data_IF_776276757898
#
_entry.id   IF_776276757898
#
_cell.length_a   1.000
_cell.length_b   1.000
_cell.length_c   1.000
_cell.angle_alpha   90.00
_cell.angle_beta   90.00
_cell.angle_gamma   90.00
#
_symmetry.space_group_name_H-M   'P 1'
#
loop_
_entity.id
_entity.type
_entity.pdbx_description
1 polymer ?
#
# COMPACT_ATOMS: atom_id res chain seq x y z
N UNK A 1 22.59 13.41 46.17
CA UNK A 1 22.81 13.21 44.86
C UNK A 1 22.00 12.71 43.24
N UNK A 2 21.39 13.94 43.11
CA UNK A 2 20.34 13.17 41.99
C UNK A 2 21.12 13.53 40.25
N UNK A 3 20.66 12.64 39.49
CA UNK A 3 21.27 12.57 38.03
C UNK A 3 19.68 13.20 37.21
N UNK A 4 19.71 14.69 36.60
CA UNK A 4 18.64 15.64 36.29
C UNK A 4 19.06 14.73 34.74
N UNK A 5 17.73 14.08 34.45
CA UNK A 5 17.70 13.65 32.70
C UNK A 5 17.20 14.85 32.15
N UNK A 6 18.02 15.08 30.77
CA UNK A 6 17.57 15.87 30.11
C UNK A 6 16.52 15.62 28.69
N UNK A 7 15.26 15.76 29.21
CA UNK A 7 14.33 15.44 28.39
C UNK A 7 14.10 16.67 27.07
N UNK A 8 15.39 15.85 25.48
CA UNK A 8 14.98 17.06 24.65
C UNK A 8 13.47 17.07 23.83
N UNK A 9 13.15 18.01 23.98
CA UNK A 9 12.03 17.90 23.29
C UNK A 9 11.51 17.30 21.69
N UNK A 10 10.78 16.62 21.13
CA UNK A 10 10.51 16.36 19.84
C UNK A 10 9.66 17.26 19.11
N UNK A 11 9.72 18.42 19.94
CA UNK A 11 8.43 19.34 19.14
C UNK A 11 9.03 20.35 17.94
N UNK A 12 10.57 20.24 17.57
CA UNK A 12 10.90 20.90 16.49
C UNK A 12 11.03 20.46 15.02
N UNK A 13 10.24 19.25 14.63
CA UNK A 13 10.42 18.96 13.23
C UNK A 13 9.40 19.31 12.56
N UNK A 14 7.81 19.50 12.97
CA UNK A 14 7.03 19.67 12.37
C UNK A 14 6.82 21.07 11.58
N UNK A 15 7.09 22.06 12.58
CA UNK A 15 7.59 23.75 11.98
C UNK A 15 8.17 23.38 10.78
N UNK A 16 9.60 23.26 10.57
CA UNK A 16 9.99 22.88 9.89
C UNK A 16 9.93 22.19 7.99
N UNK A 17 8.86 21.54 8.73
CA UNK A 17 8.67 20.53 7.27
C UNK A 17 6.79 21.33 6.51
N UNK A 18 6.19 22.20 7.36
CA UNK A 18 4.98 22.66 6.76
C UNK A 18 6.19 24.32 6.49
N UNK A 19 6.81 24.57 7.12
CA UNK A 19 7.88 25.80 6.16
C UNK A 19 8.48 25.80 4.89
N UNK A 20 8.98 24.87 4.91
CA UNK A 20 9.32 24.17 3.69
C UNK A 20 8.90 23.51 2.61
N UNK A 21 7.32 23.11 2.67
CA UNK A 21 6.46 23.40 2.04
C UNK A 21 5.64 24.38 1.36
N UNK A 22 5.62 25.55 2.48
CA UNK A 22 4.71 26.48 1.74
C UNK A 22 6.58 27.27 1.38
N UNK A 23 7.26 27.20 1.58
CA UNK A 23 8.53 27.91 0.98
C UNK A 23 8.94 27.11 -0.63
N UNK A 24 8.68 25.97 -1.25
CA UNK A 24 8.20 25.15 -2.35
C UNK A 24 7.54 25.93 -2.79
N UNK A 25 6.41 26.14 -2.44
CA UNK A 25 4.70 26.96 -3.28
C UNK A 25 5.19 28.34 -3.13
N UNK A 26 5.98 28.82 -2.72
CA UNK A 26 6.08 30.34 -2.82
C UNK A 26 7.24 30.64 -3.64
N UNK A 27 8.40 29.68 -4.15
CA UNK A 27 9.20 29.80 -4.66
C UNK A 27 9.03 29.22 -5.78
N UNK A 28 8.41 27.72 -6.39
CA UNK A 28 7.98 27.63 -7.69
C UNK A 28 7.22 29.19 -8.33
N UNK A 29 7.82 29.68 -8.98
CA UNK A 29 6.47 30.43 -9.63
C UNK A 29 5.47 29.36 -10.14
N UNK A 30 4.09 30.06 -9.57
CA UNK A 30 2.62 28.96 -9.75
C UNK A 30 2.63 30.29 -11.57
N UNK A 31 3.31 29.80 -12.42
CA UNK A 31 3.16 29.79 -13.55
C UNK A 31 1.52 29.24 -13.73
N UNK A 32 1.10 29.89 -13.74
CA UNK A 32 -0.60 29.76 -13.65
C UNK A 32 -0.32 29.07 -15.28
N UNK A 33 -0.60 27.75 -15.40
CA UNK A 33 -0.23 27.79 -17.34
C UNK A 33 -1.20 28.27 -18.17
N UNK A 34 -1.19 29.14 -19.01
CA UNK A 34 -1.91 29.75 -20.12
C UNK A 34 -2.98 28.43 -20.57
N UNK A 35 -3.91 28.49 -20.40
CA UNK A 35 -4.82 27.21 -21.04
C UNK A 35 -5.07 27.58 -22.55
N UNK A 36 -4.67 26.60 -23.18
CA UNK A 36 -4.49 26.41 -25.21
C UNK A 36 -5.65 25.78 -25.40
N UNK A 37 -6.23 26.44 -26.43
CA UNK A 37 -7.44 26.14 -26.79
C UNK A 37 -7.70 25.91 -28.66
N UNK A 38 -7.91 25.04 -28.90
CA UNK A 38 -7.92 24.62 -30.29
C UNK A 38 -9.09 23.45 -30.90
N UNK A 39 -9.60 23.44 -31.98
CA UNK A 39 -10.73 22.91 -32.47
C UNK A 39 -10.06 21.84 -32.33
N UNK A 40 -10.99 20.53 -32.19
CA UNK A 40 -10.77 19.01 -32.26
C UNK A 40 -10.69 19.30 -33.73
N UNK A 41 -11.28 19.45 -34.81
CA UNK A 41 -10.81 19.08 -36.25
C UNK A 41 -10.24 20.58 -36.81
N UNK A 42 -8.93 20.30 -37.57
CA UNK A 42 -8.22 18.73 -37.56
C UNK A 42 -7.45 18.41 -36.72
N UNK A 43 -6.99 19.59 -35.41
CA UNK A 43 -5.69 19.96 -34.87
C UNK A 43 -5.68 18.63 -33.70
N UNK A 44 -6.65 18.37 -32.86
CA UNK A 44 -7.00 17.07 -32.07
C UNK A 44 -6.71 15.69 -32.10
N UNK A 45 -7.21 15.77 -33.50
CA UNK A 45 -7.18 14.24 -33.93
C UNK A 45 -6.31 14.04 -34.69
N UNK A 46 -5.30 14.92 -35.33
CA UNK A 46 -4.43 14.70 -35.84
C UNK A 46 -2.69 14.55 -34.67
N UNK A 47 -3.36 15.48 -33.60
CA UNK A 47 -2.56 14.63 -32.33
C UNK A 47 -2.54 13.13 -31.62
N UNK A 48 -3.79 13.17 -31.82
CA UNK A 48 -4.29 11.67 -31.40
C UNK A 48 -4.04 10.35 -32.15
N UNK A 49 -3.82 10.64 -33.66
CA UNK A 49 -3.43 9.98 -34.92
C UNK A 49 -1.75 9.95 -34.85
N UNK A 50 -0.84 11.16 -34.43
CA UNK A 50 0.45 10.74 -34.73
C UNK A 50 1.02 10.01 -33.17
N UNK A 51 0.56 10.21 -32.02
CA UNK A 51 0.58 10.14 -31.04
C UNK A 51 0.06 8.35 -30.81
N UNK A 52 -0.89 7.88 -31.24
CA UNK A 52 -1.66 6.75 -31.38
C UNK A 52 -0.62 5.82 -29.99
N UNK A 53 0.33 5.39 -31.07
CA UNK A 53 0.93 4.36 -30.76
C UNK A 53 1.90 4.12 -29.02
N UNK A 54 2.26 5.31 -29.18
CA UNK A 54 2.93 6.20 -28.07
C UNK A 54 1.85 5.87 -26.75
N UNK A 55 0.54 6.71 -27.16
CA UNK A 55 -0.44 6.47 -25.94
C UNK A 55 -1.12 5.09 -25.81
N UNK A 56 -0.64 4.18 -26.68
CA UNK A 56 -1.53 3.47 -26.50
C UNK A 56 -0.28 2.47 -26.05
N UNK A 57 0.90 2.26 -25.96
CA UNK A 57 2.08 1.95 -25.71
C UNK A 57 2.24 1.68 -23.90
N UNK A 58 1.19 3.55 -23.28
CA UNK A 58 1.79 3.74 -22.11
C UNK A 58 -0.06 2.98 -21.29
N UNK A 59 -0.88 2.87 -22.32
CA UNK A 59 -1.79 2.35 -22.01
C UNK A 59 -1.83 1.19 -21.51
N UNK A 60 -1.10 0.08 -22.43
CA UNK A 60 -0.62 -1.28 -22.08
C UNK A 60 -0.09 -1.48 -21.08
N UNK A 61 1.14 -0.56 -20.28
CA UNK A 61 1.97 -0.70 -18.98
C UNK A 61 1.04 -0.60 -17.61
N UNK A 62 0.15 0.87 -17.89
CA UNK A 62 -0.56 1.19 -16.94
C UNK A 62 -1.91 -0.35 -16.45
N UNK A 63 -2.58 -1.11 -18.08
CA UNK A 63 -3.09 -2.33 -17.65
C UNK A 63 -2.25 -3.27 -17.06
N UNK A 64 -0.73 -3.45 -17.30
CA UNK A 64 -0.03 -4.60 -16.51
C UNK A 64 0.31 -4.04 -15.46
N UNK A 65 0.42 -2.80 -14.83
CA UNK A 65 0.69 -2.14 -13.60
C UNK A 65 -0.76 -1.89 -12.77
N UNK A 66 -2.29 -2.28 -13.33
CA UNK A 66 -3.58 -2.33 -12.23
C UNK A 66 -3.63 -4.09 -12.29
N UNK A 67 -3.34 -4.98 -13.34
CA UNK A 67 -3.05 -6.61 -13.68
C UNK A 67 -2.67 -7.34 -11.99
N UNK A 68 -0.82 -6.47 -12.43
CA UNK A 68 -0.01 -7.06 -11.06
C UNK A 68 -0.80 -6.40 -9.68
N UNK A 69 -0.86 -5.06 -9.45
CA UNK A 69 -1.39 -4.68 -8.16
C UNK A 69 -2.64 -5.57 -8.12
N UNK A 70 -3.37 -6.01 -8.95
CA UNK A 70 -4.88 -7.06 -8.27
C UNK A 70 -4.06 -8.51 -7.56
N UNK A 71 -3.15 -9.11 -8.96
CA UNK A 71 -3.05 -10.85 -8.95
C UNK A 71 -1.67 -11.15 -8.39
N UNK A 72 -0.87 -10.20 -8.81
CA UNK A 72 0.44 -10.76 -8.36
C UNK A 72 0.66 -9.74 -7.07
N UNK A 73 1.29 -8.65 -6.69
CA UNK A 73 1.52 -8.05 -5.62
C UNK A 73 0.92 -6.58 -5.54
N UNK A 74 -0.06 -7.04 -4.94
CA UNK A 74 -0.58 -6.34 -3.74
C UNK A 74 -0.58 -5.22 -2.71
N UNK A 75 -1.02 -4.11 -2.33
CA UNK A 75 -0.57 -3.54 -1.48
C UNK A 75 -1.24 -3.86 -0.19
N UNK A 76 -2.36 -4.48 -0.40
CA UNK A 76 -3.45 -4.69 1.46
C UNK A 76 -3.81 -3.43 1.52
N UNK A 77 -5.54 -3.09 1.36
CA UNK A 77 -6.43 -1.87 1.67
C UNK A 77 -7.96 -2.37 1.21
N UNK A 78 -8.67 -1.36 1.38
CA UNK A 78 -10.01 -1.22 1.27
C UNK A 78 -9.81 -1.25 -0.45
N UNK A 79 -9.34 -0.41 -0.70
CA UNK A 79 -8.84 -0.40 -2.39
C UNK A 79 -8.65 -1.61 -3.29
N UNK A 80 -7.80 -2.84 -2.47
CA UNK A 80 -7.71 -3.40 -3.04
C UNK A 80 -9.18 -5.02 -2.44
N UNK A 81 -10.23 -4.67 -2.25
CA UNK A 81 -11.54 -5.11 -1.80
C UNK A 81 -11.54 -6.55 -2.25
N UNK A 82 -11.33 -6.31 -3.99
CA UNK A 82 -11.59 -7.41 -4.63
C UNK A 82 -10.45 -8.94 -4.83
N UNK A 83 -9.78 -9.00 -3.43
CA UNK A 83 -9.19 -9.99 -3.70
C UNK A 83 -9.55 -11.06 -3.01
N UNK A 84 -9.44 -11.42 -4.43
CA UNK A 84 -9.38 -13.06 -3.81
C UNK A 84 -8.78 -13.87 -2.90
N UNK A 85 -9.28 -14.42 -1.99
CA UNK A 85 -8.43 -14.62 -0.71
C UNK A 85 -7.21 -15.74 -0.76
N UNK A 86 -7.00 -15.83 -2.17
CA UNK A 86 -5.35 -16.36 -2.55
C UNK A 86 -4.41 -15.47 -2.47
N UNK A 87 -4.89 -14.04 -2.71
CA UNK A 87 -3.56 -12.81 -3.17
C UNK A 87 -3.42 -12.50 -2.27
N UNK A 88 -4.11 -12.18 -1.08
CA UNK A 88 -3.97 -11.71 0.72
C UNK A 88 -2.75 -11.70 1.15
N UNK A 89 -1.95 -13.03 1.49
CA UNK A 89 -0.93 -13.21 1.96
C UNK A 89 0.25 -12.44 1.39
N UNK A 90 0.50 -12.31 0.08
CA UNK A 90 0.85 -11.91 -0.83
C UNK A 90 1.05 -10.51 -0.69
N UNK A 91 -0.05 -9.77 0.02
CA UNK A 91 0.40 -7.91 0.12
C UNK A 91 0.95 -7.63 0.86
N UNK A 92 1.63 -6.19 1.10
CA UNK A 92 2.26 -5.50 1.71
C UNK A 92 1.88 -5.13 3.09
N UNK A 93 0.53 -5.05 3.26
CA UNK A 93 -0.54 -5.22 4.17
C UNK A 93 -0.28 -6.94 4.89
N UNK A 94 -0.18 -7.45 4.22
CA UNK A 94 -0.26 -9.00 5.23
C UNK A 94 1.05 -9.09 5.52
N UNK A 95 2.44 -8.76 4.77
CA UNK A 95 3.75 -8.93 5.39
C UNK A 95 3.96 -7.67 6.73
N UNK A 96 3.40 -6.99 6.27
CA UNK A 96 3.31 -5.90 7.70
C UNK A 96 2.82 -6.04 8.78
N UNK A 97 1.43 -6.90 8.96
CA UNK A 97 1.28 -7.62 10.13
C UNK A 97 1.59 -8.24 10.57
N UNK A 98 2.13 -9.36 9.66
CA UNK A 98 3.28 -10.47 10.35
C UNK A 98 4.41 -10.13 11.50
N UNK A 99 4.96 -9.45 10.54
CA UNK A 99 6.31 -8.64 11.06
C UNK A 99 5.71 -7.88 12.41
N UNK A 100 4.84 -6.92 12.62
CA UNK A 100 4.19 -6.54 13.54
C UNK A 100 4.05 -7.51 14.64
N UNK A 101 2.76 -8.55 14.36
CA UNK A 101 3.24 -9.32 15.14
C UNK A 101 4.34 -9.98 16.02
N UNK A 102 5.32 -10.41 15.27
CA UNK A 102 6.66 -10.89 15.52
C UNK A 102 6.68 -10.18 16.60
N UNK A 103 6.81 -8.34 16.57
CA UNK A 103 7.82 -7.58 16.80
C UNK A 103 6.72 -7.61 18.61
N UNK A 104 5.28 -7.56 18.43
CA UNK A 104 4.53 -7.46 19.96
C UNK A 104 4.95 -8.69 20.44
N UNK A 105 5.48 -10.16 20.09
CA UNK A 105 5.45 -11.35 20.73
C UNK A 105 6.67 -11.32 20.96
N UNK A 106 7.80 -10.52 20.35
CA UNK A 106 9.62 -10.28 20.75
C UNK A 106 9.45 -9.31 22.19
N UNK A 107 8.65 -7.95 21.80
CA UNK A 107 7.95 -7.45 23.07
C UNK A 107 7.54 -8.53 24.36
N UNK A 108 7.10 -9.21 24.48
CA UNK A 108 6.33 -10.19 25.36
C UNK A 108 7.67 -10.99 26.06
N UNK A 109 8.40 -11.61 25.04
CA UNK A 109 9.47 -12.11 25.43
C UNK A 109 10.51 -11.43 26.18
N UNK A 110 11.15 -10.10 25.78
CA UNK A 110 11.32 -9.44 26.63
C UNK A 110 10.58 -9.21 28.31
N UNK A 111 9.60 -9.44 28.43
CA UNK A 111 9.08 -8.72 29.56
C UNK A 111 9.19 -10.00 30.46
N UNK A 112 9.58 -11.47 29.61
CA UNK A 112 9.70 -13.02 30.45
C UNK A 112 11.21 -12.77 31.05
N UNK A 113 12.44 -12.10 29.58
CA UNK A 113 13.82 -11.98 29.92
C UNK A 113 13.82 -10.58 31.24
N UNK A 114 12.49 -9.89 31.94
CA UNK A 114 12.91 -9.37 32.81
C UNK A 114 12.40 -9.78 33.66
N UNK A 115 11.93 -11.40 33.95
CA UNK A 115 11.29 -12.22 35.49
C UNK A 115 12.21 -11.93 36.18
N UNK A 116 11.41 -11.53 37.54
CA UNK A 116 11.93 -11.91 38.63
C UNK A 116 12.93 -13.06 39.30
N UNK A 117 12.06 -13.98 38.47
CA UNK A 117 12.90 -15.15 38.44
C UNK A 117 14.28 -15.30 37.69
N UNK A 118 15.15 -15.94 38.09
CA UNK A 118 16.53 -16.14 37.27
C UNK A 118 16.52 -17.31 36.08
N UNK A 119 15.85 -18.02 36.56
CA UNK A 119 15.84 -19.73 35.80
C UNK A 119 14.54 -19.27 34.43
N UNK A 120 13.74 -18.71 35.25
CA UNK A 120 13.03 -18.05 33.49
C UNK A 120 13.93 -16.93 32.46
N UNK A 121 13.79 -15.96 33.37
CA UNK A 121 15.04 -14.78 32.75
C UNK A 121 16.10 -15.54 31.89
N UNK A 122 16.87 -16.52 32.47
CA UNK A 122 18.29 -17.02 31.59
C UNK A 122 17.72 -18.07 30.95
N UNK A 123 16.43 -18.35 30.97
CA UNK A 123 15.96 -19.14 29.91
C UNK A 123 15.49 -19.02 28.35
N UNK A 124 15.21 -17.58 28.77
CA UNK A 124 14.49 -17.08 27.76
C UNK A 124 15.60 -16.39 26.95
N UNK A 125 16.46 -15.84 27.51
CA UNK A 125 17.61 -15.14 27.09
C UNK A 125 18.76 -16.09 26.18
N UNK A 126 18.59 -17.40 26.68
CA UNK A 126 19.03 -18.50 26.21
C UNK A 126 18.57 -19.02 24.75
N UNK A 127 17.16 -18.96 24.71
CA UNK A 127 16.22 -19.31 23.39
C UNK A 127 16.59 -18.20 22.65
N UNK A 128 16.24 -16.92 22.61
CA UNK A 128 17.05 -16.14 21.44
C UNK A 128 18.61 -15.61 21.72
N UNK A 129 19.46 -16.63 21.83
CA UNK A 129 21.15 -16.45 21.65
C UNK A 129 21.58 -15.22 22.51
N UNK A 130 20.77 -14.46 23.34
CA UNK A 130 20.81 -13.14 23.90
C UNK A 130 21.93 -13.29 24.78
N UNK A 131 22.85 -12.26 25.42
CA UNK A 131 23.73 -12.41 26.27
C UNK A 131 23.01 -11.37 27.51
N UNK A 132 21.84 -10.41 27.31
CA UNK A 132 21.02 -9.62 27.79
C UNK A 132 20.08 -9.29 27.43
N UNK A 133 19.02 -8.73 28.59
CA UNK A 133 18.02 -7.81 28.06
C UNK A 133 18.46 -6.27 27.26
N UNK A 134 19.40 -5.66 27.63
CA UNK A 134 19.56 -5.11 26.93
C UNK A 134 20.07 -5.09 24.90
N UNK A 135 20.56 -6.32 24.95
CA UNK A 135 20.47 -6.61 23.51
C UNK A 135 19.22 -6.52 22.97
N UNK A 136 18.18 -7.08 23.86
CA UNK A 136 16.35 -7.92 23.14
C UNK A 136 16.03 -6.69 22.55
N UNK A 137 15.82 -5.31 23.71
CA UNK A 137 15.50 -3.99 23.90
C UNK A 137 16.17 -3.48 22.62
N UNK A 138 17.17 -3.59 22.27
CA UNK A 138 18.37 -3.19 20.87
C UNK A 138 17.22 -3.55 19.80
N UNK A 139 17.39 -4.91 19.62
CA UNK A 139 16.90 -5.39 18.69
C UNK A 139 15.29 -5.56 18.41
N UNK A 140 14.59 -5.34 18.90
CA UNK A 140 13.17 -5.44 19.37
C UNK A 140 12.71 -3.45 18.87
N UNK A 141 13.45 -2.82 19.13
CA UNK A 141 13.75 -1.31 18.62
C UNK A 141 14.17 -1.27 17.14
N UNK A 142 14.83 -1.78 17.29
CA UNK A 142 15.51 -1.56 15.34
C UNK A 142 14.47 -2.01 14.39
N UNK A 143 13.48 -3.28 14.65
CA UNK A 143 12.36 -3.81 14.08
C UNK A 143 11.54 -3.29 14.15
N UNK A 144 10.97 -2.42 15.33
CA UNK A 144 10.21 -1.22 15.43
C UNK A 144 10.43 0.10 14.57
N UNK A 145 11.83 0.33 14.82
CA UNK A 145 12.27 1.84 13.65
C UNK A 145 11.86 1.46 11.88
N UNK A 146 12.23 0.41 11.69
CA UNK A 146 12.06 -0.53 10.41
C UNK A 146 10.65 -0.50 10.06
N UNK A 147 10.02 -1.19 11.16
CA UNK A 147 8.19 -1.60 10.66
C UNK A 147 7.70 0.01 10.75
N UNK A 148 8.27 0.95 11.59
CA UNK A 148 7.50 2.21 11.53
C UNK A 148 7.30 2.38 9.77
N UNK A 149 8.73 2.96 9.50
CA UNK A 149 9.20 3.07 8.26
C UNK A 149 8.68 2.62 7.19
N UNK A 150 8.34 1.33 7.12
CA UNK A 150 7.58 0.50 5.89
C UNK A 150 5.87 0.96 5.78
N UNK A 151 5.17 1.26 7.23
CA UNK A 151 3.83 1.54 7.42
C UNK A 151 3.94 2.88 6.99
N UNK A 152 5.08 3.71 6.73
CA UNK A 152 4.95 5.67 6.58
C UNK A 152 4.89 5.21 4.71
N UNK A 153 6.15 4.40 4.53
CA UNK A 153 5.92 4.09 2.72
C UNK A 153 5.07 3.21 2.55
N UNK A 154 4.16 2.44 3.22
CA UNK A 154 2.63 2.29 2.38
C UNK A 154 1.75 3.25 2.71
N UNK A 155 1.42 4.36 3.28
CA UNK A 155 0.79 4.64 2.67
C UNK A 155 0.96 6.22 2.17
N UNK A 156 2.13 6.72 1.65
CA UNK A 156 2.59 7.37 0.81
C UNK A 156 2.28 6.71 -0.41
N UNK A 157 2.73 5.29 -0.66
CA UNK A 157 2.41 4.86 -2.11
C UNK A 157 0.77 4.44 -2.46
N UNK A 158 0.16 4.43 -1.30
CA UNK A 158 -1.59 4.13 -1.25
C UNK A 158 -2.07 5.14 -2.02
N UNK A 159 -2.00 6.30 -1.45
CA UNK A 159 -2.38 7.60 -1.93
C UNK A 159 -2.12 7.64 -3.33
N UNK A 160 -0.87 7.88 -4.01
CA UNK A 160 -0.66 7.50 -5.12
C UNK A 160 -1.00 6.74 -6.41
N UNK A 161 -1.00 5.10 -5.30
CA UNK A 161 -1.38 4.29 -6.28
C UNK A 161 -3.43 4.67 -6.83
N UNK A 162 -3.93 4.78 -5.54
CA UNK A 162 -5.57 5.60 -5.54
C UNK A 162 -5.37 6.60 -7.05
N UNK A 163 -4.90 7.46 -6.87
CA UNK A 163 -4.59 8.52 -8.10
C UNK A 163 -4.14 7.81 -9.42
N UNK A 164 -3.34 6.90 -9.61
CA UNK A 164 -2.77 5.73 -10.76
C UNK A 164 -3.82 5.20 -11.14
N UNK A 165 -4.90 4.26 -9.96
CA UNK A 165 -6.05 3.59 -10.74
C UNK A 165 -7.14 3.85 -11.22
N UNK A 166 -7.24 5.10 -11.02
CA UNK A 166 -8.52 6.29 -12.06
C UNK A 166 -8.02 6.62 -13.49
N UNK A 167 -6.51 6.14 -13.96
CA UNK A 167 -5.86 6.68 -15.48
C UNK A 167 -6.55 5.40 -16.15
N UNK A 168 -6.88 5.34 -16.94
CA UNK A 168 -7.64 4.77 -17.88
C UNK A 168 -6.48 3.84 -18.26
N UNK A 169 -6.14 2.17 -18.58
CA UNK A 169 -5.23 1.90 -19.31
C UNK A 169 -5.62 1.46 -20.64
N UNK A 170 -5.55 0.23 -21.44
CA UNK A 170 -5.81 -0.07 -23.10
C UNK A 170 -7.47 -0.55 -22.54
N UNK A 171 -7.23 -1.40 -21.73
CA UNK A 171 -8.11 -2.85 -21.16
C UNK A 171 -9.15 -2.56 -20.22
N UNK A 172 -8.32 -1.11 -19.36
CA UNK A 172 -8.88 -1.28 -18.12
C UNK A 172 -9.77 0.31 -18.00
N UNK A 173 -10.69 0.46 -17.34
CA UNK A 173 -11.60 -0.18 -17.39
C UNK A 173 -12.46 -0.71 -17.86
N UNK A 174 -13.18 -1.94 -17.80
CA UNK A 174 -13.54 -2.96 -18.45
C UNK A 174 -14.87 -2.73 -19.06
N UNK A 175 -15.29 -2.91 -20.02
CA UNK A 175 -16.61 -2.25 -20.97
C UNK A 175 -16.57 -1.51 -21.72
N UNK A 176 -15.13 -0.52 -21.15
CA UNK A 176 -15.21 0.55 -21.77
C UNK A 176 -14.34 -0.06 -23.40
N UNK A 177 -14.49 0.85 -24.67
CA UNK A 177 -13.93 0.41 -26.37
C UNK A 177 -12.46 0.84 -25.96
N UNK A 178 -11.70 0.44 -26.55
CA UNK A 178 -9.94 0.69 -26.29
C UNK A 178 -10.03 1.47 -26.52
N UNK A 179 -10.74 2.31 -28.06
CA UNK A 179 -10.27 3.95 -28.55
C UNK A 179 -10.67 4.75 -27.43
N UNK A 180 -12.00 4.48 -26.63
CA UNK A 180 -12.28 5.50 -25.87
C UNK A 180 -11.25 5.54 -24.35
N UNK A 181 -10.83 4.51 -24.42
CA UNK A 181 -9.98 4.47 -23.18
C UNK A 181 -8.73 5.63 -23.33
N UNK A 182 -8.10 5.38 -24.38
CA UNK A 182 -7.10 6.21 -25.19
C UNK A 182 -6.99 7.27 -25.51
N UNK A 183 -8.75 7.64 -25.80
CA UNK A 183 -8.82 9.59 -25.53
C UNK A 183 -8.99 9.98 -24.36
N UNK A 184 -9.34 9.18 -23.42
CA UNK A 184 -9.77 9.54 -22.16
C UNK A 184 -7.90 10.16 -21.16
N UNK A 185 -7.54 8.84 -21.91
CA UNK A 185 -5.83 8.46 -21.69
C UNK A 185 -4.94 10.17 -21.91
N UNK A 186 -5.38 10.56 -23.37
CA UNK A 186 -4.72 11.69 -24.24
C UNK A 186 -5.16 12.78 -23.08
N UNK A 187 -6.30 13.00 -23.05
CA UNK A 187 -6.86 14.24 -22.06
C UNK A 187 -6.41 14.16 -20.89
N UNK A 188 -6.03 13.16 -19.80
CA UNK A 188 -5.96 12.94 -18.86
C UNK A 188 -4.29 13.84 -18.51
N UNK A 189 -3.17 12.74 -19.81
CA UNK A 189 -1.89 13.17 -19.82
C UNK A 189 -2.26 14.92 -19.85
N UNK A 190 -2.84 15.42 -20.99
CA UNK A 190 -2.81 16.95 -21.37
C UNK A 190 -3.70 17.93 -20.31
N UNK A 191 -4.13 17.44 -19.51
CA UNK A 191 -5.34 17.97 -18.38
C UNK A 191 -6.50 18.87 -19.16
N UNK A 192 -7.01 17.94 -20.35
CA UNK A 192 -7.53 18.02 -21.35
C UNK A 192 -8.97 18.21 -21.12
N UNK A 193 -10.33 19.37 -21.44
CA UNK A 193 -11.56 18.97 -21.24
C UNK A 193 -12.02 19.98 -22.96
N UNK A 194 -13.01 19.01 -23.31
CA UNK A 194 -13.48 19.46 -24.62
C UNK A 194 -14.79 20.21 -24.16
N UNK A 195 -14.76 21.86 -24.84
CA UNK A 195 -15.85 22.77 -24.39
C UNK A 195 -16.24 23.23 -26.49
N UNK A 196 -17.19 23.42 -26.28
CA UNK A 196 -18.30 23.58 -27.62
C UNK A 196 -17.30 23.22 -28.75
N UNK A 197 -16.93 22.14 -29.35
CA UNK A 197 -16.35 21.91 -30.20
C UNK A 197 -14.45 22.32 -30.02
N UNK A 198 -14.27 22.63 -29.20
CA UNK A 198 -12.39 23.02 -29.00
C UNK A 198 -12.45 21.97 -27.61
N UNK A 199 -10.76 21.48 -27.80
CA UNK A 199 -10.09 20.94 -26.64
C UNK A 199 -9.65 21.89 -25.76
N UNK A 200 -9.36 22.34 -24.78
CA UNK A 200 -8.78 23.23 -23.59
C UNK A 200 -7.69 22.04 -23.04
N UNK A 201 -6.34 22.50 -23.47
CA UNK A 201 -5.12 21.61 -22.39
C UNK A 201 -4.62 22.63 -21.52
N UNK A 202 -3.77 22.26 -20.36
CA UNK A 202 -3.11 22.85 -19.49
C UNK A 202 -1.62 22.51 -19.98
N UNK A 203 -0.66 23.56 -20.42
CA UNK A 203 0.44 23.52 -21.01
C UNK A 203 1.95 22.73 -19.74
N UNK A 204 0.83 22.61 -18.86
CA UNK A 204 1.92 22.38 -17.45
C UNK A 204 1.31 21.05 -17.12
N UNK A 205 0.08 20.17 -17.43
CA UNK A 205 -0.58 19.03 -17.41
C UNK A 205 0.66 17.89 -17.18
N UNK A 206 1.30 17.73 -18.31
CA UNK A 206 2.46 16.86 -18.95
C UNK A 206 3.31 16.85 -17.47
N UNK A 207 3.38 17.42 -17.26
CA UNK A 207 4.38 17.25 -16.19
C UNK A 207 3.71 16.98 -14.78
N UNK A 208 2.75 17.27 -14.35
CA UNK A 208 1.82 16.60 -13.07
C UNK A 208 1.53 15.20 -13.67
N UNK A 209 1.38 14.84 -15.05
CA UNK A 209 0.66 13.24 -15.19
C UNK A 209 2.13 12.39 -15.01
N UNK A 210 3.52 12.78 -15.46
CA UNK A 210 4.83 12.33 -15.43
C UNK A 210 5.07 12.36 -14.09
N UNK A 211 4.93 13.45 -13.09
CA UNK A 211 5.45 13.33 -11.22
C UNK A 211 4.67 12.70 -10.85
N UNK A 212 3.87 11.89 -11.66
CA UNK A 212 2.83 10.64 -10.22
C UNK A 212 3.60 9.60 -10.81
N UNK A 213 3.76 9.13 -11.67
CA UNK A 213 4.47 8.18 -12.05
C UNK A 213 6.18 7.44 -11.66
N UNK A 214 6.69 9.07 -11.69
CA UNK A 214 8.13 9.38 -11.01
C UNK A 214 8.37 8.98 -9.78
N UNK A 215 7.53 9.62 -9.09
CA UNK A 215 6.95 9.73 -7.35
C UNK A 215 6.90 8.60 -6.80
N UNK A 216 5.77 7.24 -7.94
CA UNK A 216 5.41 6.52 -7.09
C UNK A 216 6.70 5.26 -7.63
N UNK A 217 7.33 5.55 -8.44
CA UNK A 217 8.71 4.89 -8.87
C UNK A 217 9.76 4.65 -8.11
N UNK A 218 10.26 6.25 -7.67
CA UNK A 218 11.09 6.56 -6.73
C UNK A 218 10.98 6.10 -5.45
N UNK A 219 9.35 6.21 -5.04
CA UNK A 219 9.04 5.64 -3.84
C UNK A 219 8.92 4.21 -3.57
N UNK A 220 8.65 3.16 -4.64
CA UNK A 220 9.28 1.85 -4.96
C UNK A 220 10.35 1.26 -4.74
N UNK A 221 11.65 2.12 -5.41
CA UNK A 221 12.57 2.01 -5.47
C UNK A 221 13.22 1.91 -4.33
N UNK A 222 13.05 3.47 -3.26
CA UNK A 222 13.46 3.29 -1.87
C UNK A 222 12.66 2.01 -0.95
N UNK A 223 11.86 2.01 -1.06
CA UNK A 223 11.08 0.75 -0.30
C UNK A 223 12.10 -0.50 -0.32
N UNK A 224 12.30 -0.67 -2.04
CA UNK A 224 13.34 -2.36 -2.38
C UNK A 224 14.26 -1.71 -1.45
N UNK A 225 15.25 -0.44 -1.43
CA UNK A 225 16.89 -0.73 -0.86
C UNK A 225 16.40 -0.62 0.76
N UNK A 226 15.40 0.02 1.28
CA UNK A 226 15.45 -0.16 2.54
C UNK A 226 15.02 -1.53 2.88
N UNK A 227 14.07 -2.26 2.07
CA UNK A 227 14.25 -3.81 2.27
C UNK A 227 15.00 -4.44 2.58
N UNK A 228 15.83 -4.36 1.61
CA UNK A 228 17.26 -5.30 1.43
C UNK A 228 18.10 -5.01 2.35
N UNK A 229 18.38 -3.85 3.45
CA UNK A 229 18.83 -3.00 4.17
C UNK A 229 18.51 -3.88 5.32
N UNK A 230 17.17 -3.92 5.18
CA UNK A 230 16.58 -4.27 6.79
C UNK A 230 16.26 -5.73 6.90
N UNK A 231 16.41 -6.38 5.28
CA UNK A 231 16.59 -7.95 5.52
C UNK A 231 18.38 -8.38 5.66
N UNK A 232 19.19 -7.59 5.39
CA UNK A 232 20.56 -7.75 6.10
C UNK A 232 21.19 -7.77 7.26
N UNK A 233 20.06 -6.57 7.78
CA UNK A 233 20.36 -6.16 9.34
C UNK A 233 19.58 -7.80 10.24
N UNK A 234 18.61 -7.98 10.16
CA UNK A 234 17.82 -8.91 10.15
C UNK A 234 18.53 -10.02 10.65
N UNK A 235 19.05 -10.55 9.34
CA UNK A 235 19.90 -11.63 9.36
C UNK A 235 20.78 -11.96 9.89
N UNK A 236 21.74 -10.70 10.16
CA UNK A 236 22.85 -10.62 11.49
C UNK A 236 21.72 -10.64 12.99
N UNK A 237 20.65 -10.19 13.08
CA UNK A 237 20.53 -10.13 14.79
C UNK A 237 19.42 -10.47 15.11
N UNK A 238 18.85 -11.09 14.04
CA UNK A 238 17.24 -11.68 14.42
C UNK A 238 16.89 -13.09 13.34
N UNK A 239 18.01 -13.67 12.88
CA UNK A 239 17.98 -14.49 12.28
C UNK A 239 18.12 -15.96 12.42
N UNK A 240 18.13 -16.23 13.40
CA UNK A 240 17.56 -17.91 14.58
C UNK A 240 16.34 -18.13 14.70
N UNK A 241 16.16 -19.65 14.64
CA UNK A 241 15.42 -20.45 14.99
C UNK A 241 14.18 -19.74 15.96
N UNK A 242 15.00 -19.25 16.76
CA UNK A 242 13.77 -18.49 18.27
C UNK A 242 12.72 -17.14 17.20
N UNK A 243 13.44 -16.45 16.87
CA UNK A 243 12.65 -15.57 15.92
C UNK A 243 12.13 -16.17 14.49
N UNK A 244 12.39 -16.95 13.80
CA UNK A 244 11.60 -17.35 13.26
C UNK A 244 9.76 -18.21 13.79
N UNK A 245 10.23 -18.57 14.78
CA UNK A 245 8.64 -18.95 15.92
C UNK A 245 7.75 -17.71 15.97
N UNK A 246 8.28 -16.43 16.14
CA UNK A 246 7.68 -15.42 16.25
C UNK A 246 6.61 -14.79 15.10
N UNK A 247 6.89 -15.58 13.90
CA UNK A 247 6.02 -15.66 12.83
C UNK A 247 5.26 -16.32 12.67
N UNK A 248 5.70 -17.79 12.82
CA UNK A 248 4.92 -19.15 12.46
C UNK A 248 4.10 -19.26 13.13
N UNK A 249 3.18 -18.81 13.95
CA UNK A 249 1.79 -18.90 14.58
C UNK A 249 0.76 -18.19 13.83
N UNK A 250 1.00 -17.62 12.13
CA UNK A 250 0.08 -17.15 11.60
C UNK A 250 0.57 -17.43 10.39
N UNK A 251 1.43 -18.73 9.88
CA UNK A 251 1.06 -18.70 8.48
C UNK A 251 -0.48 -19.27 8.38
N UNK A 252 -1.17 -18.74 6.88
CA UNK A 252 -2.68 -19.03 6.67
C UNK A 252 -2.46 -20.70 5.83
N UNK A 253 -1.46 -21.03 5.87
CA UNK A 253 -1.32 -21.86 4.91
C UNK A 253 -0.62 -22.91 5.76
N UNK A 254 0.24 -22.87 6.92
CA UNK A 254 0.68 -23.74 8.20
C UNK A 254 -0.21 -24.33 8.50
N UNK A 255 0.08 -26.23 8.13
CA UNK A 255 -1.02 -27.07 8.47
C UNK A 255 -1.26 -26.45 10.74
N UNK A 256 -2.24 -26.73 10.82
CA UNK A 256 -2.32 -25.97 12.54
C UNK A 256 -1.26 -27.51 13.36
N UNK A 257 -0.19 -27.30 13.54
CA UNK A 257 0.91 -27.81 14.65
C UNK A 257 -0.43 -28.30 15.83
N UNK A 258 -0.27 -29.84 16.01
CA UNK A 258 -1.37 -29.76 17.11
C UNK A 258 -1.14 -29.02 18.52
N UNK A 259 -1.48 -28.47 18.84
CA UNK A 259 -1.33 -27.71 19.91
C UNK A 259 -0.93 -28.97 21.18
N UNK A 260 0.17 -28.81 21.75
CA UNK A 260 1.16 -29.02 22.91
C UNK A 260 0.46 -28.69 23.88
N UNK A 261 -1.02 -29.31 24.35
CA UNK A 261 -2.07 -28.60 25.75
C UNK A 261 -0.75 -29.09 26.72
N UNK A 262 -0.53 -27.88 26.87
CA UNK A 262 0.29 -27.84 28.44
C UNK A 262 -0.80 -27.52 29.17
N UNK A 263 -1.15 -28.93 29.84
CA UNK A 263 -2.28 -29.50 30.47
C UNK A 263 -1.69 -28.37 32.24
N UNK A 264 -2.47 -27.20 32.34
CA UNK A 264 -3.09 -26.83 33.76
C UNK A 264 -4.28 -27.08 33.55
N UNK A 265 -4.44 -28.56 34.70
CA UNK A 265 -5.29 -29.01 35.32
C UNK A 265 -6.14 -27.89 36.58
N UNK A 266 -6.39 -26.98 36.18
CA UNK A 266 -7.09 -26.27 37.35
C UNK A 266 -8.75 -27.15 37.73
N UNK A 267 -8.41 -27.42 38.82
CA UNK A 267 -9.39 -27.66 39.87
C UNK A 267 -10.60 -26.01 40.18
N UNK A 268 -11.89 -26.31 39.08
CA UNK A 268 -12.34 -25.34 39.58
C UNK A 268 -13.82 -25.71 41.13
N UNK A 269 -13.54 -25.40 41.76
CA UNK A 269 -15.04 -25.91 42.91
C UNK A 269 -15.54 -25.03 42.71
N UNK A 270 -17.07 -26.07 42.47
CA UNK A 270 -18.52 -25.47 42.58
C UNK A 270 -18.81 -24.90 43.76
N UNK A 271 -19.76 -23.80 43.72
CA UNK A 271 -20.60 -23.19 44.28
C UNK A 271 -21.44 -21.93 43.89
N UNK A 272 -22.71 -21.78 44.17
CA UNK A 272 -23.89 -22.05 44.08
C UNK A 272 -24.68 -20.89 43.48
N UNK A 273 -26.15 -21.06 42.59
CA UNK A 273 -26.73 -19.93 42.04
C UNK A 273 -27.21 -19.42 43.19
N UNK A 274 -26.80 -17.54 42.70
CA UNK A 274 -28.43 -16.85 43.45
C UNK A 274 -28.99 -16.49 42.70
N UNK A 275 -30.59 -16.81 42.42
CA UNK A 275 -31.52 -15.76 41.74
C UNK A 275 -31.38 -14.23 42.26
N UNK A 276 -31.78 -13.30 41.61
CA UNK A 276 -31.93 -12.07 41.30
C UNK A 276 -33.02 -11.56 40.10
N UNK A 277 -34.44 -11.05 40.86
CA UNK A 277 -35.30 -10.27 40.46
C UNK A 277 -35.33 -10.14 39.23
N UNK A 278 -36.58 -9.66 38.52
CA UNK A 278 -37.26 -8.81 37.53
C UNK A 278 -36.98 -7.94 37.71
N UNK A 279 -36.61 -6.31 37.05
CA UNK A 279 -37.37 -5.22 36.97
C UNK A 279 -37.76 -4.79 35.90
N UNK A 280 -38.62 -4.40 35.38
CA UNK A 280 -39.48 -3.47 34.63
C UNK A 280 -39.29 -2.50 34.24
N UNK A 281 -38.38 -1.52 33.27
CA UNK A 281 -39.17 -0.39 32.77
C UNK A 281 -39.58 0.18 31.63
N UNK A 282 -39.79 0.45 31.09
CA UNK A 282 -40.03 1.10 30.20
C UNK A 282 -39.22 2.66 29.99
N UNK A 283 -39.10 2.32 28.02
CA UNK A 283 -39.23 3.96 27.87
C UNK A 283 -38.90 3.81 26.03
N UNK A 284 -40.17 4.27 25.43
CA UNK A 284 -39.13 5.70 24.42
C UNK A 284 -38.59 5.41 23.24
N UNK A 285 -39.28 4.88 22.23
CA UNK A 285 -39.20 5.29 20.35
C UNK A 285 -38.38 6.10 20.23
N UNK A 286 -37.34 6.64 19.64
CA UNK A 286 -36.41 7.72 18.43
C UNK A 286 -36.69 6.62 17.53
N UNK A 287 -37.01 7.18 16.18
CA UNK A 287 -36.54 6.68 14.90
C UNK A 287 -34.92 7.60 14.55
N UNK A 288 -34.01 6.86 14.89
CA UNK A 288 -33.18 7.34 14.12
C UNK A 288 -32.88 6.79 12.25
N UNK A 289 -32.55 7.54 11.64
CA UNK A 289 -32.46 6.88 10.23
C UNK A 289 -31.02 6.23 9.77
N UNK A 290 -31.20 5.38 9.79
CA UNK A 290 -29.69 4.07 9.84
C UNK A 290 -29.52 4.68 8.42
N UNK A 291 -28.34 5.42 8.14
CA UNK A 291 -27.55 5.86 7.01
C UNK A 291 -26.24 4.57 7.39
N UNK A 292 -26.64 2.76 6.51
CA UNK A 292 -26.14 2.31 6.15
C UNK A 292 -24.15 2.66 5.89
N UNK A 293 -23.68 2.56 7.05
CA UNK A 293 -22.55 2.60 6.93
C UNK A 293 -21.37 1.17 6.96
N UNK A 294 -20.71 1.56 5.62
CA UNK A 294 -20.25 0.25 5.38
C UNK A 294 -19.22 -0.59 6.47
N UNK A 295 -19.97 -1.65 6.71
CA UNK A 295 -19.24 -2.88 7.62
C UNK A 295 -17.75 -3.62 6.72
N UNK A 296 -17.01 -2.44 7.15
CA UNK A 296 -15.65 -3.34 6.79
C UNK A 296 -15.00 -3.53 7.97
N UNK A 297 -13.90 -4.68 8.13
CA UNK A 297 -14.01 -5.38 9.64
C UNK A 297 -12.38 -4.16 10.17
N UNK A 298 -12.15 -2.82 9.77
CA UNK A 298 -11.66 -1.81 10.84
C UNK A 298 -11.70 -0.58 10.62
N UNK A 299 -11.71 0.18 11.29
CA UNK A 299 -12.03 1.50 11.85
C UNK A 299 -10.80 2.57 11.80
N UNK A 300 -10.12 3.23 10.97
CA UNK A 300 -8.94 3.42 11.74
C UNK A 300 -9.57 5.12 12.50
N UNK A 301 -8.68 4.97 13.52
CA UNK A 301 -9.25 6.09 14.74
C UNK A 301 -8.55 7.67 14.22
N UNK A 302 -9.43 8.81 14.68
CA UNK A 302 -8.16 9.85 14.45
C UNK A 302 -6.66 10.16 14.60
N UNK A 303 -6.13 9.40 15.55
CA UNK A 303 -4.92 8.99 15.85
C UNK A 303 -3.83 7.75 14.96
N UNK A 304 -4.48 7.39 13.97
CA UNK A 304 -4.01 6.30 13.20
C UNK A 304 -3.71 5.06 13.67
N UNK A 305 -4.49 4.74 15.06
CA UNK A 305 -4.16 3.71 15.73
C UNK A 305 -5.23 2.65 15.34
N UNK A 306 -5.09 1.65 14.97
CA UNK A 306 -5.60 0.16 13.66
C UNK A 306 -6.29 -0.49 15.76
N UNK A 307 -7.12 -0.42 16.30
CA UNK A 307 -8.06 -1.46 16.92
C UNK A 307 -9.05 -2.27 16.61
N UNK A 308 -8.81 -3.74 16.98
CA UNK A 308 -9.57 -4.88 16.49
C UNK A 308 -10.73 -5.04 17.13
N UNK A 309 -12.39 -5.09 16.56
CA UNK A 309 -13.73 -5.55 17.07
C UNK A 309 -13.39 -7.18 16.68
N UNK A 310 -13.28 -7.88 18.05
CA UNK A 310 -14.05 -9.58 17.50
C UNK A 310 -15.46 -9.38 17.88
N UNK A 311 -15.52 -9.54 16.02
CA UNK A 311 -17.32 -10.15 15.00
C UNK A 311 -16.96 -10.89 14.73
N UNK A 312 -17.39 -12.25 14.93
CA UNK A 312 -18.09 -13.08 14.07
C UNK A 312 -18.75 -12.51 13.04
N UNK A 313 -18.92 -13.43 11.85
CA UNK A 313 -19.71 -13.23 10.56
C UNK A 313 -19.41 -14.48 9.78
N UNK A 314 -20.73 -15.46 8.96
CA UNK A 314 -20.20 -16.26 8.00
C UNK A 314 -20.15 -15.49 6.41
N UNK A 315 -19.28 -16.30 5.65
CA UNK A 315 -18.74 -16.20 4.30
C UNK A 315 -19.92 -16.98 3.30
N UNK A 316 -20.36 -16.02 2.48
CA UNK A 316 -21.24 -16.32 1.65
C UNK A 316 -20.53 -17.07 0.19
N UNK A 317 -20.64 -18.40 0.04
CA UNK A 317 -19.81 -18.70 -1.23
C UNK A 317 -20.95 -18.10 -2.50
N UNK A 318 -19.82 -17.63 -3.83
CA UNK A 318 -19.96 -17.51 -5.34
C UNK A 318 -19.42 -18.40 -5.69
N UNK A 319 -20.45 -18.97 -6.53
CA UNK A 319 -20.02 -20.07 -7.40
C UNK A 319 -19.12 -19.48 -8.94
N UNK A 320 -18.03 -19.73 -8.89
CA UNK A 320 -17.35 -19.45 -10.28
C UNK A 320 -17.24 -20.47 -11.62
N UNK A 321 -17.77 -20.09 -12.63
CA UNK A 321 -17.94 -20.86 -13.61
C UNK A 321 -16.11 -20.51 -14.45
N UNK A 322 -15.63 -21.85 -14.64
CA UNK A 322 -14.31 -22.46 -14.82
C UNK A 322 -14.47 -22.21 -16.40
N UNK A 323 -13.61 -21.38 -17.32
CA UNK A 323 -13.17 -21.41 -18.27
C UNK A 323 -12.00 -20.48 -18.47
N UNK A 324 -10.71 -21.50 -18.25
CA UNK A 324 -9.73 -21.11 -18.54
C UNK A 324 -8.46 -21.58 -18.30
N UNK A 325 -8.55 -22.82 -19.01
CA UNK A 325 -7.04 -23.60 -19.05
C UNK A 325 -6.12 -23.33 -18.88
N UNK A 326 -5.11 -22.37 -18.16
CA UNK A 326 -4.09 -22.10 -17.92
C UNK A 326 -3.59 -22.42 -16.55
N UNK A 327 -1.85 -22.84 -16.89
CA UNK A 327 -0.95 -23.18 -16.14
C UNK A 327 -0.90 -22.74 -14.98
N UNK A 328 -1.64 -23.04 -13.59
CA UNK A 328 -1.10 -22.57 -12.08
C UNK A 328 -0.60 -23.80 -11.70
N UNK A 329 -0.35 -25.33 -12.53
CA UNK A 329 0.61 -25.97 -11.62
C UNK A 329 2.01 -25.21 -10.90
N UNK A 330 2.85 -24.49 -11.37
CA UNK A 330 3.76 -23.87 -11.19
C UNK A 330 4.13 -22.78 -10.10
N UNK A 331 2.80 -22.08 -9.55
CA UNK A 331 2.52 -21.45 -8.83
C UNK A 331 2.74 -22.03 -7.27
N UNK A 332 2.21 -23.13 -7.16
CA UNK A 332 1.60 -24.01 -5.71
C UNK A 332 3.18 -24.63 -5.41
N UNK A 333 3.97 -24.94 -6.50
CA UNK A 333 5.10 -25.34 -5.82
C UNK A 333 6.35 -24.95 -5.23
N UNK A 334 6.10 -23.13 -5.96
CA UNK A 334 6.67 -21.69 -5.88
C UNK A 334 6.60 -21.36 -4.09
N UNK A 335 4.90 -21.44 -3.42
CA UNK A 335 4.61 -21.36 -2.14
C UNK A 335 5.50 -22.34 -1.00
N UNK A 336 6.09 -23.69 -1.37
CA UNK A 336 5.66 -24.69 -0.57
C UNK A 336 7.30 -24.70 0.16
N UNK A 337 8.18 -23.52 -0.44
CA UNK A 337 10.04 -22.67 0.42
C UNK A 337 9.14 -21.62 0.49
N UNK A 338 8.69 -21.45 0.88
CA UNK A 338 8.73 -19.61 1.57
C UNK A 338 9.42 -19.13 2.85
N UNK A 339 10.39 -19.14 2.92
CA UNK A 339 11.31 -18.64 4.00
C UNK A 339 10.26 -17.12 4.62
N UNK A 340 9.55 -17.90 5.95
CA UNK A 340 9.22 -16.95 6.72
C UNK A 340 9.66 -16.84 8.00
N UNK A 341 10.92 -16.56 7.79
CA UNK A 341 11.96 -15.37 8.74
C UNK A 341 11.78 -13.84 8.88
N UNK A 342 12.10 -13.11 9.91
CA UNK A 342 12.17 -12.00 9.86
C UNK A 342 13.05 -10.97 8.51
N UNK A 343 14.28 -11.34 8.41
CA UNK A 343 14.66 -11.63 6.99
C UNK A 343 14.16 -11.66 5.77
N UNK A 344 13.64 -12.89 5.83
CA UNK A 344 12.73 -13.87 4.55
C UNK A 344 11.76 -12.94 4.41
N UNK A 345 10.54 -12.17 5.17
CA UNK A 345 9.73 -11.46 5.10
C UNK A 345 10.00 -9.97 4.65
N UNK A 346 10.95 -9.33 4.84
CA UNK A 346 11.47 -8.25 3.98
C UNK A 346 12.11 -9.00 2.44
N UNK A 347 12.77 -9.80 2.59
CA UNK A 347 12.88 -10.03 1.55
C UNK A 347 11.92 -9.73 0.31
N UNK A 348 10.87 -10.65 1.18
CA UNK A 348 9.22 -10.56 0.23
C UNK A 348 8.96 -9.14 -0.14
N UNK A 349 8.94 -7.96 0.98
CA UNK A 349 8.63 -6.50 1.05
C UNK A 349 9.12 -6.35 -0.69
N UNK A 350 11.05 -6.43 -0.88
CA UNK A 350 11.86 -6.31 -1.96
C UNK A 350 11.14 -6.73 -3.63
N UNK A 351 11.45 -7.70 -3.10
CA UNK A 351 10.29 -8.73 -4.41
C UNK A 351 8.67 -8.19 -4.74
N UNK A 352 8.21 -7.47 -3.61
CA UNK A 352 6.74 -6.33 -4.12
C UNK A 352 7.41 -5.58 -4.77
N UNK A 353 8.03 -4.60 -4.23
CA UNK A 353 8.62 -3.50 -4.78
C UNK A 353 8.96 -3.59 -6.36
N UNK A 354 9.86 -4.41 -6.45
CA UNK A 354 10.40 -4.51 -7.91
C UNK A 354 9.38 -5.01 -8.81
N UNK A 355 8.01 -6.01 -8.23
CA UNK A 355 7.14 -6.22 -9.11
C UNK A 355 6.16 -4.63 -9.64
N UNK A 356 6.23 -3.80 -9.38
CA UNK A 356 5.63 -2.51 -9.41
C UNK A 356 6.64 -1.56 -10.27
N UNK A 357 7.79 -1.66 -10.16
CA UNK A 357 9.08 -0.69 -10.50
C UNK A 357 8.93 -0.63 -12.34
N UNK A 358 9.00 -2.22 -12.87
CA UNK A 358 9.06 -1.66 -14.30
C UNK A 358 7.87 -0.74 -15.32
N UNK A 359 6.76 -1.40 -15.07
CA UNK A 359 5.17 -0.75 -15.39
C UNK A 359 5.70 0.94 -15.03
N UNK A 360 5.81 1.31 -13.93
CA UNK A 360 5.28 2.43 -13.37
C UNK A 360 7.08 3.63 -14.00
N UNK A 361 7.91 3.11 -14.07
CA UNK A 361 9.19 3.37 -14.97
C UNK A 361 8.68 3.86 -16.84
N UNK A 362 8.06 2.58 -17.59
CA UNK A 362 7.59 2.65 -18.80
C UNK A 362 7.04 4.08 -18.97
N UNK A 363 5.73 3.75 -18.38
CA UNK A 363 4.70 4.79 -18.18
C UNK A 363 5.24 6.62 -17.93
N UNK A 364 6.26 6.43 -17.28
CA UNK A 364 6.90 7.75 -16.96
C UNK A 364 7.84 8.40 -17.96
N UNK A 365 8.97 7.72 -18.23
CA UNK A 365 9.92 7.36 -19.90
C UNK A 365 8.97 7.83 -20.93
N UNK A 366 8.47 6.74 -21.56
CA UNK A 366 7.19 7.13 -22.49
C UNK A 366 6.56 8.67 -22.38
N UNK A 367 6.07 9.16 -21.40
CA UNK A 367 5.05 10.45 -21.10
C UNK A 367 6.52 11.60 -21.17
N UNK A 368 7.49 11.40 -20.50
CA UNK A 368 8.53 11.98 -20.84
C UNK A 368 9.36 12.28 -21.75
N UNK A 369 9.85 11.23 -22.52
CA UNK A 369 10.90 11.08 -23.30
C UNK A 369 10.34 11.10 -24.52
N UNK A 370 9.02 9.99 -25.10
CA UNK A 370 8.94 9.45 -26.27
C UNK A 370 7.37 10.08 -26.96
N UNK A 371 6.90 11.01 -26.27
CA UNK A 371 5.13 11.62 -26.12
C UNK A 371 5.83 12.87 -26.80
N UNK A 372 5.52 13.42 -28.42
CA UNK A 372 6.30 14.14 -29.07
C UNK A 372 4.91 15.58 -28.54
N UNK A 373 5.59 16.60 -28.29
CA UNK A 373 5.18 17.68 -28.00
C UNK A 373 3.63 18.11 -28.26
N UNK A 374 2.74 18.65 -27.93
CA UNK A 374 1.74 19.35 -28.38
C UNK A 374 1.57 19.58 -29.60
N UNK A 375 1.06 19.61 -30.37
CA UNK A 375 1.43 20.09 -31.95
C UNK A 375 1.51 21.37 -32.19
N UNK A 376 2.25 22.67 -32.80
CA UNK A 376 2.23 23.60 -32.91
C UNK A 376 1.12 24.13 -33.46
N UNK A 377 0.26 24.65 -32.24
CA UNK A 377 -1.07 25.47 -32.37
C UNK A 377 -1.54 26.75 -32.60
N UNK A 378 -0.37 27.20 -33.73
CA UNK A 378 -0.38 28.36 -34.69
C UNK A 378 -1.20 27.30 -36.05
N UNK A 379 -2.47 28.73 -36.21
CA UNK A 379 -2.70 28.10 -37.91
C UNK A 379 -1.42 28.12 -38.75
N UNK A 380 -1.73 26.67 -39.66
CA UNK A 380 -0.83 27.19 -40.75
C UNK A 380 -0.74 28.28 -41.39
N UNK A 381 0.73 28.78 -41.37
CA UNK A 381 0.96 30.27 -41.90
C UNK A 381 0.41 30.37 -43.60
N UNK A 382 -0.40 29.40 -44.26
CA UNK A 382 -1.10 29.57 -45.22
C UNK A 382 -2.46 29.82 -45.32
N UNK A 383 -3.02 29.59 -43.98
CA UNK A 383 -4.55 30.23 -44.16
C UNK A 383 -4.96 31.13 -43.70
N UNK A 384 -3.63 32.63 -43.30
CA UNK A 384 -4.01 33.99 -43.14
C UNK A 384 -4.05 34.77 -44.30
N UNK A 385 -3.71 33.76 -45.12
CA UNK A 385 -3.72 34.55 -47.16
C UNK A 385 -5.24 34.44 -47.84
N UNK A 386 -6.23 33.80 -47.29
CA UNK A 386 -7.10 33.84 -47.95
C UNK A 386 -8.55 34.96 -47.35
N UNK A 387 -8.35 35.25 -46.57
CA UNK A 387 -9.27 35.99 -45.93
C UNK A 387 -9.60 37.92 -46.07
N UNK A 388 -8.46 38.25 -46.90
CA UNK A 388 -8.39 39.40 -47.45
C UNK A 388 -8.58 39.41 -48.79
N UNK A 389 -9.37 39.04 -49.46
CA UNK A 389 -9.94 39.36 -50.95
C UNK A 389 -11.09 39.83 -50.80
#
# INVERSE_FOLDING_TARGET
>A
MHPQVRLASLSGLMPGLCMAMLAIMMILPVAFADPVTFPIEPYWREYLDQEADTIATMAEEIDKYKIRRLFACPLGGPEDTTMLQTGYPRSLTFLLRVLVNAWRNFGAAIDRMQSPDPLVAQRELDYFGLENVGQAESQHRLLGDFLKDFVDFRHQIATVFRDIDRIPGLTIPTGVRPEVNLQILALMIEAGRFVNGNVILDTQARAGFTFMFKFAYDKIGQMANEAEHAASVMKNSMGGDAYTQLVTEQDPFAPVAPQQNQGQTQMVPEEPNEELEQGDEQNQSEAIEEEEQPIGPWQENEDGRLELEQGGGQAQQIEEEENGNSSNEDEDEANQNLDWSIPGIFNRIEGLAECWEGPLWEVYDLALNVLGPIPDLSPPTWIERSTFN
#
